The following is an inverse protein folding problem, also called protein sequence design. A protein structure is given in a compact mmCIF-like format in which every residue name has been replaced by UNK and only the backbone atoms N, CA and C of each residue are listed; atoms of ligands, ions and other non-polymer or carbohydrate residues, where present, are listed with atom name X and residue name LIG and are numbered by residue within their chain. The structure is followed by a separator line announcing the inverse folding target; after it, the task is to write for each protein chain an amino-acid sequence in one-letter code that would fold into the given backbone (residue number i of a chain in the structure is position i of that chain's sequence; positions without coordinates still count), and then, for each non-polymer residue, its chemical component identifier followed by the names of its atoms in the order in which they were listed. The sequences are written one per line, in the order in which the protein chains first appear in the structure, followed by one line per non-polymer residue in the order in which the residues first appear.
data_IF_521401530416
#
_entry.id   IF_521401530416
#
_cell.length_a   1.000
_cell.length_b   1.000
_cell.length_c   1.000
_cell.angle_alpha   90.00
_cell.angle_beta   90.00
_cell.angle_gamma   90.00
#
_symmetry.space_group_name_H-M   'P 1'
#
loop_
_entity.id
_entity.type
_entity.pdbx_description
1 polymer ?
#
# COMPACT_ATOMS: atom_id res chain seq x y z
N UNK A 1 53.87 5.28 11.88
CA UNK A 1 52.67 5.89 11.69
C UNK A 1 51.38 4.65 12.19
N UNK A 2 50.53 4.97 12.43
CA UNK A 2 49.33 4.07 12.87
C UNK A 2 48.26 4.47 11.06
N UNK A 3 48.22 3.11 10.70
CA UNK A 3 47.29 3.21 9.75
C UNK A 3 45.88 3.06 10.24
N UNK A 4 44.98 3.52 10.14
CA UNK A 4 43.37 3.28 11.10
C UNK A 4 42.18 3.30 9.77
N UNK A 5 42.18 1.98 9.32
CA UNK A 5 41.69 1.41 8.55
C UNK A 5 40.40 1.40 8.67
N UNK A 6 39.42 2.38 8.93
CA UNK A 6 38.10 2.44 9.14
C UNK A 6 37.80 1.58 7.69
N UNK A 7 37.14 0.49 8.01
CA UNK A 7 36.46 -0.61 7.26
C UNK A 7 34.98 0.09 7.61
N UNK A 8 34.94 1.45 6.81
CA UNK A 8 33.42 1.42 6.39
C UNK A 8 32.50 0.04 6.05
N UNK A 9 31.96 -0.47 6.35
CA UNK A 9 30.83 -1.29 5.99
C UNK A 9 30.30 -0.71 4.97
N UNK A 10 30.71 -1.08 3.66
CA UNK A 10 30.04 -1.11 2.35
C UNK A 10 28.96 -2.37 2.75
N UNK A 11 27.88 -1.79 3.00
CA UNK A 11 26.59 -2.57 2.56
C UNK A 11 26.37 -2.28 1.15
N UNK A 12 26.39 -3.64 0.31
CA UNK A 12 26.61 -3.60 -1.26
C UNK A 12 25.25 -3.98 -1.35
N UNK A 13 24.35 -2.86 -1.44
CA UNK A 13 22.95 -3.02 -1.92
C UNK A 13 22.53 -2.97 -2.61
N UNK A 14 23.20 -4.18 -3.51
CA UNK A 14 22.39 -4.99 -4.18
C UNK A 14 20.78 -5.25 -4.64
N UNK A 15 20.25 -4.25 -5.29
CA UNK A 15 19.23 -4.63 -5.57
C UNK A 15 18.70 -5.60 -6.36
N UNK A 16 18.27 -6.74 -6.71
CA UNK A 16 18.00 -7.47 -8.00
C UNK A 16 16.95 -7.07 -8.69
N UNK A 17 17.50 -6.66 -10.32
CA UNK A 17 16.82 -5.84 -11.37
C UNK A 17 16.80 -7.52 -12.44
N UNK A 18 15.48 -7.44 -12.48
CA UNK A 18 14.68 -8.36 -13.49
C UNK A 18 15.10 -7.37 -14.58
N UNK A 19 16.12 -7.67 -15.48
CA UNK A 19 15.89 -6.43 -16.85
C UNK A 19 14.40 -7.12 -17.89
N UNK A 20 14.49 -6.12 -18.85
CA UNK A 20 13.65 -6.52 -19.30
C UNK A 20 14.21 -7.51 -20.80
N UNK A 21 13.07 -8.08 -21.16
CA UNK A 21 13.59 -9.63 -21.70
C UNK A 21 14.00 -10.80 -21.23
N UNK A 22 14.10 -10.22 -19.48
CA UNK A 22 14.11 -11.33 -19.24
C UNK A 22 12.82 -12.08 -18.56
N UNK A 23 12.76 -13.36 -18.83
CA UNK A 23 11.76 -14.75 -18.52
C UNK A 23 12.12 -15.41 -17.18
N UNK A 24 11.89 -15.29 -16.13
CA UNK A 24 12.20 -16.14 -14.86
C UNK A 24 11.41 -16.84 -14.20
N UNK A 25 10.84 -18.35 -14.19
CA UNK A 25 10.00 -19.14 -13.88
C UNK A 25 10.75 -20.04 -12.69
N UNK A 26 10.03 -19.79 -11.04
CA UNK A 26 10.53 -20.40 -9.82
C UNK A 26 10.65 -19.74 -8.72
N UNK A 27 11.13 -20.03 -8.14
CA UNK A 27 10.86 -19.19 -6.32
C UNK A 27 11.74 -18.19 -6.41
N UNK A 28 11.51 -16.83 -6.43
CA UNK A 28 12.61 -15.54 -5.79
C UNK A 28 12.68 -15.36 -4.70
N UNK A 29 13.48 -15.38 -3.52
CA UNK A 29 13.21 -14.96 -2.44
C UNK A 29 14.18 -14.24 -1.99
N UNK A 30 14.32 -12.43 -1.67
CA UNK A 30 14.88 -11.44 -1.71
C UNK A 30 14.53 -10.69 0.11
N UNK A 31 15.70 -10.92 0.71
CA UNK A 31 16.13 -10.19 2.13
C UNK A 31 15.63 -8.48 1.74
N UNK A 32 15.98 -8.07 0.57
CA UNK A 32 15.69 -6.30 0.22
C UNK A 32 14.52 -6.26 -0.86
N UNK A 33 14.79 -5.35 -1.42
CA UNK A 33 13.74 -4.70 -2.48
C UNK A 33 14.13 -5.23 -3.47
N UNK A 34 13.10 -5.98 -4.50
CA UNK A 34 13.90 -6.30 -5.85
C UNK A 34 12.70 -5.22 -6.67
N UNK A 35 13.27 -5.07 -8.16
CA UNK A 35 12.84 -4.78 -9.03
C UNK A 35 12.57 -5.71 -10.11
N UNK A 36 11.11 -5.29 -11.00
CA UNK A 36 10.82 -6.34 -11.90
C UNK A 36 10.33 -5.00 -13.51
N UNK A 37 11.69 -5.31 -14.57
CA UNK A 37 11.07 -4.91 -15.67
C UNK A 37 11.00 -5.89 -16.57
N UNK A 38 11.10 -7.08 -16.51
CA UNK A 38 10.55 -8.34 -17.49
C UNK A 38 9.63 -9.08 -17.20
N UNK A 39 9.58 -10.75 -17.55
CA UNK A 39 8.38 -11.31 -17.00
C UNK A 39 9.09 -12.27 -15.87
N UNK A 40 8.11 -12.16 -15.05
CA UNK A 40 8.14 -13.15 -13.84
C UNK A 40 7.04 -14.10 -13.24
N UNK A 41 7.12 -15.53 -13.73
CA UNK A 41 6.28 -16.46 -12.78
C UNK A 41 6.43 -17.70 -12.02
N UNK A 42 5.54 -17.35 -10.62
CA UNK A 42 5.68 -18.41 -10.10
C UNK A 42 5.51 -17.69 -8.44
N UNK A 43 6.35 -17.85 -7.94
CA UNK A 43 6.21 -17.45 -6.35
C UNK A 43 7.61 -16.52 -5.90
N UNK A 44 7.39 -15.04 -5.28
CA UNK A 44 8.00 -13.82 -4.84
C UNK A 44 7.70 -13.49 -3.47
N UNK A 45 8.95 -13.85 -2.98
CA UNK A 45 9.12 -13.51 -1.65
C UNK A 45 10.20 -12.15 -1.14
N UNK A 46 9.92 -11.15 -0.50
CA UNK A 46 10.73 -9.78 -0.24
C UNK A 46 10.01 -9.66 0.58
N UNK A 47 11.57 -9.34 1.99
CA UNK A 47 11.22 -8.88 3.55
C UNK A 47 10.98 -6.86 3.07
N UNK A 48 11.00 -6.31 2.10
CA UNK A 48 11.11 -4.98 1.92
C UNK A 48 10.32 -4.55 1.23
N UNK A 49 10.38 -4.12 -0.12
CA UNK A 49 9.56 -3.75 -1.53
C UNK A 49 9.77 -4.59 -2.96
N UNK A 50 8.39 -4.52 -3.62
CA UNK A 50 8.73 -5.15 -4.52
C UNK A 50 8.04 -4.15 -5.59
N UNK A 51 8.81 -3.53 -6.39
CA UNK A 51 8.33 -2.86 -7.65
C UNK A 51 8.53 -3.30 -9.11
N UNK A 52 7.10 -3.28 -9.25
CA UNK A 52 6.59 -4.07 -10.47
C UNK A 52 6.69 -2.64 -11.82
N UNK A 53 7.51 -2.26 -12.73
CA UNK A 53 7.96 -1.45 -13.67
C UNK A 53 7.07 -1.64 -15.14
N UNK A 54 7.04 -0.61 -15.65
CA UNK A 54 5.75 -0.19 -16.69
C UNK A 54 5.73 -1.70 -17.41
N UNK A 55 7.02 -2.30 -17.95
CA UNK A 55 7.40 -3.21 -18.88
C UNK A 55 7.28 -4.90 -18.38
N UNK A 56 7.15 -4.89 -16.99
CA UNK A 56 7.13 -5.66 -16.06
C UNK A 56 5.93 -6.76 -15.82
N UNK A 57 5.54 -7.70 -16.81
CA UNK A 57 4.75 -8.51 -16.09
C UNK A 57 4.63 -9.60 -15.27
N UNK A 58 4.06 -9.81 -14.37
CA UNK A 58 4.19 -10.63 -13.02
C UNK A 58 3.02 -11.56 -12.87
N UNK A 59 2.98 -12.73 -12.80
CA UNK A 59 2.14 -14.16 -12.46
C UNK A 59 2.54 -14.91 -11.70
N UNK A 60 2.44 -14.05 -10.49
CA UNK A 60 2.98 -14.60 -9.23
C UNK A 60 2.55 -14.62 -7.81
N UNK A 61 2.77 -15.19 -7.01
CA UNK A 61 2.59 -15.04 -5.52
C UNK A 61 3.15 -14.39 -4.91
N UNK A 62 2.97 -13.49 -4.72
CA UNK A 62 3.95 -12.16 -3.79
C UNK A 62 3.50 -12.05 -2.67
N UNK A 63 4.57 -12.09 -1.70
CA UNK A 63 4.76 -11.68 -0.28
C UNK A 63 6.00 -10.49 0.02
N UNK A 64 5.23 -9.29 0.16
CA UNK A 64 5.69 -8.08 0.27
C UNK A 64 5.94 -7.41 1.45
N UNK A 65 6.18 -6.35 2.14
CA UNK A 65 5.91 -4.98 2.85
C UNK A 65 5.50 -4.15 2.14
N UNK A 66 6.32 -3.73 1.80
CA UNK A 66 5.85 -2.49 0.13
C UNK A 66 5.49 -3.04 -1.02
N UNK A 67 4.34 -2.72 -2.02
CA UNK A 67 4.44 -3.12 -3.33
C UNK A 67 4.21 -1.62 -4.22
N UNK A 68 4.77 -1.37 -5.28
CA UNK A 68 4.71 -0.47 -6.00
C UNK A 68 4.17 -1.32 -7.15
N UNK A 69 3.30 -0.50 -7.84
CA UNK A 69 2.62 -1.79 -9.43
C UNK A 69 2.69 -0.18 -10.20
N UNK A 70 3.19 -0.42 -11.42
CA UNK A 70 3.13 0.31 -12.62
C UNK A 70 3.00 -0.53 -13.87
N UNK A 71 3.54 -1.95 -13.72
CA UNK A 71 3.15 -2.32 -14.97
C UNK A 71 1.92 -2.96 -14.52
N UNK A 72 2.21 -4.70 -15.26
CA UNK A 72 0.88 -5.91 -15.14
C UNK A 72 1.29 -6.66 -14.63
N UNK A 73 0.22 -7.06 -13.61
CA UNK A 73 0.38 -8.10 -12.18
C UNK A 73 -0.95 -9.10 -11.96
N UNK A 74 -0.75 -10.27 -12.09
CA UNK A 74 -1.78 -11.05 -12.51
C UNK A 74 -1.48 -12.20 -10.82
N UNK A 75 -2.26 -12.71 -10.27
CA UNK A 75 -2.19 -13.34 -8.97
C UNK A 75 -2.70 -12.98 -7.70
N UNK A 76 -2.13 -13.49 -6.40
CA UNK A 76 -2.07 -13.38 -5.21
C UNK A 76 -0.65 -12.68 -4.22
N UNK A 77 -1.37 -11.17 -3.77
CA UNK A 77 -0.53 -10.25 -3.43
C UNK A 77 -0.74 -10.49 -2.06
N UNK A 78 0.45 -10.51 -1.13
CA UNK A 78 0.39 -10.51 0.78
C UNK A 78 1.27 -8.90 0.92
N UNK A 79 0.41 -7.99 1.26
CA UNK A 79 1.04 -6.67 1.49
C UNK A 79 1.38 -6.31 2.84
N UNK A 80 2.29 -6.65 4.07
CA UNK A 80 2.23 -6.15 5.49
C UNK A 80 1.92 -4.80 5.55
N UNK A 81 2.59 -3.76 4.80
CA UNK A 81 2.89 -2.64 4.41
C UNK A 81 1.57 -1.74 3.29
N UNK A 82 2.44 -0.86 2.81
CA UNK A 82 1.96 0.12 1.98
C UNK A 82 1.94 -0.50 0.29
N UNK A 83 0.91 -0.49 -0.23
CA UNK A 83 0.42 -0.85 -1.57
C UNK A 83 0.32 0.70 -2.56
N UNK A 84 0.88 0.61 -3.69
CA UNK A 84 0.73 1.30 -4.84
C UNK A 84 0.58 1.47 -5.84
N UNK A 85 -0.47 1.86 -6.04
CA UNK A 85 -1.00 1.28 -8.26
C UNK A 85 -0.42 3.24 -8.52
N UNK A 86 0.14 2.69 -9.57
CA UNK A 86 0.55 4.29 -10.22
C UNK A 86 -0.59 3.89 -11.63
N UNK A 87 -0.44 4.90 -12.18
CA UNK A 87 -1.21 5.95 -13.30
C UNK A 87 -1.13 4.84 -14.50
N UNK A 88 -0.25 4.07 -14.40
CA UNK A 88 -0.06 2.32 -15.95
C UNK A 88 -0.45 1.35 -15.11
N UNK A 89 -0.24 0.96 -13.92
CA UNK A 89 -0.39 -0.13 -13.12
C UNK A 89 -1.74 -0.65 -13.74
N UNK A 90 -1.68 -2.06 -13.57
CA UNK A 90 -2.72 -3.04 -13.79
C UNK A 90 -2.40 -4.10 -12.83
N UNK A 91 -3.44 -4.02 -11.60
CA UNK A 91 -3.48 -5.51 -10.87
C UNK A 91 -5.04 -6.11 -10.91
N UNK A 92 -4.44 -7.95 -11.85
CA UNK A 92 -5.62 -8.09 -11.24
C UNK A 92 -5.08 -9.26 -10.50
N UNK A 93 -6.69 -9.89 -9.46
CA UNK A 93 -6.27 -11.20 -8.75
C UNK A 93 -6.67 -10.30 -7.49
N UNK A 94 -6.19 -11.07 -6.13
CA UNK A 94 -6.72 -10.90 -4.84
C UNK A 94 -5.63 -9.86 -4.09
N UNK A 95 -5.38 -9.19 -3.55
CA UNK A 95 -4.87 -8.30 -2.64
C UNK A 95 -5.24 -8.43 -0.90
N UNK A 96 -4.24 -8.94 -0.48
CA UNK A 96 -4.46 -8.95 1.25
C UNK A 96 -3.61 -8.31 1.50
N UNK A 97 -4.29 -7.54 2.69
CA UNK A 97 -3.38 -6.28 3.20
C UNK A 97 -3.16 -6.57 4.98
N UNK A 98 -2.48 -6.35 5.82
CA UNK A 98 -2.55 -6.56 7.00
C UNK A 98 -2.96 -4.66 7.23
N UNK A 99 -2.37 -3.52 6.53
CA UNK A 99 -2.13 -2.54 7.64
C UNK A 99 -3.42 -1.21 6.75
N UNK A 100 -3.94 -2.03 5.73
CA UNK A 100 -5.50 -1.64 5.18
C UNK A 100 -4.37 -0.08 4.26
N UNK A 101 -3.50 -0.36 3.53
CA UNK A 101 -2.71 0.87 3.21
C UNK A 101 -2.82 0.61 1.41
N UNK A 102 -3.51 0.69 1.04
CA UNK A 102 -3.49 0.86 -0.55
C UNK A 102 -3.62 2.62 -1.06
N UNK A 103 -2.78 2.65 -2.02
CA UNK A 103 -3.17 3.64 -2.75
C UNK A 103 -3.22 3.81 -4.23
N UNK A 104 -4.15 4.33 -4.83
CA UNK A 104 -4.43 4.10 -6.62
C UNK A 104 -4.09 5.59 -7.37
N UNK A 105 -3.29 5.52 -8.19
CA UNK A 105 -3.33 7.29 -8.91
C UNK A 105 -4.02 7.11 -10.28
N UNK A 106 -4.67 8.62 -10.41
CA UNK A 106 -5.13 8.47 -11.30
C UNK A 106 -4.77 7.65 -12.59
N UNK A 107 -5.79 7.01 -13.09
CA UNK A 107 -5.71 5.62 -14.36
C UNK A 107 -4.92 4.25 -14.12
N UNK A 108 -4.87 4.07 -12.72
CA UNK A 108 -4.34 2.52 -12.33
C UNK A 108 -5.93 2.03 -12.29
N UNK A 109 -5.31 0.86 -12.57
CA UNK A 109 -6.52 -0.09 -12.64
C UNK A 109 -6.67 -1.39 -11.85
N UNK A 110 -7.58 -1.74 -10.63
CA UNK A 110 -7.32 -2.54 -9.77
C UNK A 110 -8.68 -3.55 -9.95
N UNK A 111 -8.71 -4.42 -10.61
CA UNK A 111 -9.85 -5.98 -11.19
C UNK A 111 -9.26 -7.10 -9.90
N UNK A 112 -9.99 -7.05 -9.23
CA UNK A 112 -9.75 -7.94 -7.92
C UNK A 112 -10.50 -7.89 -6.78
N UNK A 113 -10.58 -8.76 -5.74
CA UNK A 113 -10.49 -8.87 -4.37
C UNK A 113 -9.64 -8.23 -3.61
N UNK A 114 -9.87 -7.15 -2.72
CA UNK A 114 -8.92 -6.86 -1.55
C UNK A 114 -9.76 -7.26 -0.56
N UNK A 115 -8.20 -7.96 0.44
CA UNK A 115 -8.61 -8.30 1.70
C UNK A 115 -7.83 -7.55 2.76
N UNK A 116 -8.41 -7.01 3.73
CA UNK A 116 -7.77 -6.72 4.89
C UNK A 116 -7.88 -7.59 5.85
N UNK A 117 -6.69 -7.62 6.67
CA UNK A 117 -6.88 -8.93 7.37
C UNK A 117 -6.32 -8.14 9.37
N UNK A 118 -5.76 -7.19 9.30
CA UNK A 118 -5.79 -6.47 10.06
C UNK A 118 -6.67 -5.73 11.07
N UNK A 119 -6.24 -6.03 12.27
CA UNK A 119 -7.25 -4.64 13.19
C UNK A 119 -7.04 -3.34 13.16
N UNK A 120 -7.36 -2.92 12.13
CA UNK A 120 -7.62 -1.39 12.33
C UNK A 120 -9.62 -1.28 12.85
N UNK A 121 -9.64 -0.80 13.46
CA UNK A 121 -10.76 -0.29 13.05
C UNK A 121 -11.45 0.51 12.42
N UNK A 122 -12.27 0.44 11.25
CA UNK A 122 -12.75 0.54 10.57
C UNK A 122 -13.63 1.51 11.72
N UNK A 123 -13.32 2.47 11.94
CA UNK A 123 -14.31 3.68 12.38
C UNK A 123 -15.98 3.55 11.44
N UNK A 124 -16.50 2.82 11.75
CA UNK A 124 -18.18 2.89 11.10
C UNK A 124 -18.44 4.17 11.41
N UNK A 125 -18.59 5.19 10.26
CA UNK A 125 -19.18 6.25 10.42
C UNK A 125 -20.93 5.86 10.13
N UNK A 126 -21.22 5.38 11.72
CA UNK A 126 -22.60 5.08 11.22
C UNK A 126 -23.26 5.62 12.80
N UNK A 127 -22.24 6.62 13.21
CA UNK A 127 -23.03 7.25 14.55
C UNK A 127 -23.02 8.86 13.42
N UNK A 128 -23.22 9.03 12.60
CA UNK A 128 -23.91 9.93 11.97
C UNK A 128 -25.60 10.53 12.62
N UNK A 129 -26.14 8.99 13.20
CA UNK A 129 -27.50 9.72 13.67
C UNK A 129 -27.39 10.29 15.26
N UNK A 130 -26.30 10.43 15.81
CA UNK A 130 -26.05 11.40 16.61
C UNK A 130 -25.64 12.78 16.56
N UNK A 131 -25.15 13.10 15.58
CA UNK A 131 -24.95 14.42 15.02
C UNK A 131 -26.01 15.29 14.92
N UNK A 132 -27.21 14.65 14.51
CA UNK A 132 -28.37 15.43 14.84
C UNK A 132 -28.68 16.46 15.54
N UNK A 133 -28.44 15.15 16.91
CA UNK A 133 -28.79 15.86 18.29
C UNK A 133 -28.04 17.12 18.86
N UNK A 134 -26.78 17.60 18.38
CA UNK A 134 -25.70 18.81 18.98
C UNK A 134 -26.55 20.03 18.28
N UNK A 135 -27.46 19.65 16.83
CA UNK A 135 -27.71 21.04 16.00
C UNK A 135 -29.02 21.71 16.83
N UNK A 136 -29.50 20.97 17.70
CA UNK A 136 -30.69 21.80 18.09
C UNK A 136 -30.66 22.16 19.74
N UNK A 137 -29.82 21.80 20.66
CA UNK A 137 -29.25 22.57 22.12
C UNK A 137 -28.78 23.70 21.41
N UNK A 138 -28.21 24.28 20.78
CA UNK A 138 -27.42 25.91 20.84
C UNK A 138 -28.90 26.44 20.15
N UNK A 139 -30.11 26.19 19.35
CA UNK A 139 -30.76 27.36 18.86
C UNK A 139 -31.80 27.94 20.61
N UNK A 140 -32.23 26.86 21.20
CA UNK A 140 -33.28 27.25 22.16
C UNK A 140 -32.56 28.21 23.44
N UNK A 141 -30.91 28.33 23.83
CA UNK A 141 -30.62 29.16 24.33
C UNK A 141 -29.71 30.30 24.17
N UNK A 142 -29.98 31.04 22.78
CA UNK A 142 -29.58 32.45 22.51
C UNK A 142 -30.76 33.03 22.94
N UNK A 143 -32.63 32.67 22.53
CA UNK A 143 -33.33 33.58 22.56
C UNK A 143 -33.96 33.83 24.04
N UNK A 144 -33.95 32.98 24.63
CA UNK A 144 -34.51 33.06 25.97
C UNK A 144 -33.96 34.31 27.47
N UNK A 145 -32.37 34.66 26.60
CA UNK A 145 -31.80 35.27 28.03
C UNK A 145 -31.75 37.27 27.67
N UNK A 146 -32.40 37.49 26.30
CA UNK A 146 -32.54 38.81 26.11
C UNK A 146 -33.74 39.56 26.15
N UNK A 147 -34.67 38.55 26.77
CA UNK A 147 -35.82 39.09 27.24
C UNK A 147 -36.29 39.56 28.99
N UNK A 148 -35.00 38.80 29.47
CA UNK A 148 -35.31 39.40 30.97
C UNK A 148 -34.21 40.77 31.92
N UNK A 149 -34.32 41.51 30.99
CA UNK A 149 -33.57 42.95 31.18
C UNK A 149 -34.40 43.75 31.05
N UNK A 150 -35.58 43.81 30.42
CA UNK A 150 -36.15 45.45 30.20
C UNK A 150 -37.84 45.38 30.64
N UNK A 151 -38.09 44.74 31.45
CA UNK A 151 -39.32 45.53 32.58
C UNK A 151 -38.62 45.92 33.80
#
# INVERSE_FOLDING_TARGET
MLFNKSDGEMKNNSIPIISEGAKTKGNINVSGMVKINGEVIGDIKSENEVSIRREGKVEANIKTKNAIVDGHFIGEMKASGHVSITSTGRFEGTLMQENASLSISKGGLFKGKSIITGKKNVLELEDISKISNLTQLKKEKIIKKEIKVAV
#
